data_IF_550391184664
#
_entry.id   IF_550391184664
#
_cell.length_a   1.000
_cell.length_b   1.000
_cell.length_c   1.000
_cell.angle_alpha   90.00
_cell.angle_beta   90.00
_cell.angle_gamma   90.00
#
_symmetry.space_group_name_H-M   'P 1'
#
loop_
_entity.id
_entity.type
_entity.pdbx_description
1 polymer ?
#
# COMPACT_ATOMS: atom_id res chain seq x y z
N UNK A 1 101.34 68.92 -13.89
CA UNK A 1 101.10 67.37 -13.04
C UNK A 1 99.70 67.16 -13.51
N UNK A 2 99.15 66.16 -13.52
CA UNK A 2 99.62 65.05 -13.57
C UNK A 2 98.65 63.75 -14.59
N UNK A 3 99.24 63.05 -15.46
CA UNK A 3 99.10 62.13 -16.43
C UNK A 3 97.88 61.41 -16.12
N UNK A 4 97.33 60.92 -17.42
CA UNK A 4 96.26 59.79 -17.80
C UNK A 4 96.28 58.50 -17.16
N UNK A 5 95.62 57.48 -16.19
CA UNK A 5 95.53 56.04 -17.07
C UNK A 5 93.81 55.42 -17.39
N UNK A 6 94.13 55.02 -17.98
CA UNK A 6 92.72 53.91 -18.59
C UNK A 6 92.78 52.58 -17.60
N UNK A 7 91.90 52.39 -17.12
CA UNK A 7 91.63 50.83 -17.45
C UNK A 7 89.83 50.30 -16.73
N UNK A 8 89.30 50.10 -17.61
CA UNK A 8 87.71 48.83 -17.87
C UNK A 8 87.98 48.33 -16.78
N UNK A 9 87.31 47.76 -15.75
CA UNK A 9 86.76 46.03 -14.85
C UNK A 9 86.08 46.01 -15.72
N UNK A 10 86.37 44.84 -16.90
CA UNK A 10 85.12 43.69 -17.32
C UNK A 10 84.42 43.02 -16.33
N UNK A 11 83.27 43.43 -16.15
CA UNK A 11 81.71 42.68 -15.26
C UNK A 11 81.83 41.04 -15.65
N UNK A 12 82.44 40.48 -15.30
CA UNK A 12 82.61 38.83 -15.10
C UNK A 12 81.25 38.70 -14.20
N UNK A 13 79.98 38.81 -13.99
CA UNK A 13 78.78 38.12 -13.50
C UNK A 13 79.15 36.27 -13.59
N UNK A 14 79.39 36.21 -12.69
CA UNK A 14 79.41 34.33 -12.65
C UNK A 14 78.04 33.95 -12.37
N UNK A 15 77.34 33.23 -13.58
CA UNK A 15 76.24 32.41 -13.69
C UNK A 15 76.33 31.19 -13.03
N UNK A 16 76.43 30.96 -11.77
CA UNK A 16 76.50 29.92 -10.91
C UNK A 16 75.28 29.02 -11.69
N UNK A 17 75.62 28.59 -12.90
CA UNK A 17 74.33 27.69 -12.95
C UNK A 17 73.96 27.04 -11.76
N UNK A 18 72.76 26.28 -11.67
CA UNK A 18 71.94 26.24 -10.35
C UNK A 18 72.62 24.64 -10.07
N UNK A 19 73.39 24.41 -9.50
CA UNK A 19 73.82 22.87 -9.08
C UNK A 19 72.49 21.96 -9.41
N UNK A 20 73.19 20.75 -10.52
CA UNK A 20 72.24 19.82 -10.82
C UNK A 20 71.28 18.76 -9.80
N UNK A 21 71.30 19.04 -8.96
CA UNK A 21 70.79 18.37 -7.52
C UNK A 21 69.71 19.45 -7.14
N UNK A 22 69.68 20.52 -7.14
CA UNK A 22 68.51 21.80 -6.67
C UNK A 22 67.71 21.24 -7.94
N UNK A 23 67.63 21.60 -9.04
CA UNK A 23 67.08 21.34 -10.40
C UNK A 23 66.41 20.21 -10.61
N UNK A 24 67.01 19.22 -9.99
CA UNK A 24 66.01 17.56 -9.93
C UNK A 24 65.13 17.81 -8.86
N UNK A 25 65.62 18.01 -7.54
CA UNK A 25 64.84 18.28 -6.72
C UNK A 25 63.53 18.89 -6.79
N UNK A 26 63.79 20.13 -7.51
CA UNK A 26 62.67 21.05 -8.14
C UNK A 26 61.38 20.71 -9.03
N UNK A 27 62.00 19.58 -10.04
CA UNK A 27 61.64 18.98 -10.77
C UNK A 27 60.87 17.88 -10.46
N UNK A 28 61.42 16.99 -9.65
CA UNK A 28 60.73 16.02 -8.82
C UNK A 28 59.37 16.53 -7.80
N UNK A 29 59.49 17.44 -7.13
CA UNK A 29 58.84 18.71 -6.31
C UNK A 29 57.86 18.85 -7.73
N UNK A 30 58.05 19.23 -8.46
CA UNK A 30 56.92 19.71 -9.60
C UNK A 30 56.17 18.10 -9.91
N UNK A 31 56.71 17.36 -9.95
CA UNK A 31 56.43 16.29 -10.70
C UNK A 31 55.70 15.27 -9.49
N UNK A 32 56.07 15.60 -7.87
CA UNK A 32 55.17 14.51 -7.02
C UNK A 32 53.61 16.07 -6.87
N UNK A 33 53.77 17.09 -7.05
CA UNK A 33 52.49 18.39 -6.63
C UNK A 33 51.88 18.15 -8.45
N UNK A 34 52.28 18.20 -9.49
CA UNK A 34 51.26 17.42 -10.51
C UNK A 34 50.60 16.31 -10.48
N UNK A 35 51.34 15.13 -10.14
CA UNK A 35 50.95 13.55 -9.89
C UNK A 35 49.88 13.82 -8.48
N UNK A 36 49.49 14.60 -7.64
CA UNK A 36 48.88 14.59 -6.66
C UNK A 36 47.63 15.48 -6.79
N UNK A 37 48.01 16.63 -7.84
CA UNK A 37 47.24 17.85 -8.62
C UNK A 37 46.13 16.94 -9.64
N UNK A 38 46.80 16.34 -10.44
CA UNK A 38 45.90 15.34 -11.50
C UNK A 38 45.37 13.96 -10.95
N UNK A 39 45.79 13.31 -10.33
CA UNK A 39 45.72 12.17 -9.51
C UNK A 39 44.42 12.53 -8.21
N UNK A 40 44.52 12.94 -7.12
CA UNK A 40 43.52 13.83 -6.44
C UNK A 40 42.33 13.51 -7.07
N UNK A 41 41.44 12.42 -6.95
CA UNK A 41 39.52 12.75 -7.36
C UNK A 41 39.51 14.26 -7.00
N UNK A 42 39.00 15.18 -7.96
CA UNK A 42 38.35 16.10 -8.42
C UNK A 42 37.38 16.64 -7.11
N UNK A 43 38.44 16.98 -5.67
CA UNK A 43 36.73 17.51 -4.94
C UNK A 43 35.96 18.53 -4.93
N UNK A 44 36.24 19.65 -6.09
CA UNK A 44 35.48 20.64 -6.68
C UNK A 44 34.18 19.89 -7.14
N UNK A 45 34.62 18.81 -7.87
CA UNK A 45 33.43 18.03 -8.94
C UNK A 45 32.37 16.95 -7.96
N UNK A 46 32.62 16.37 -7.04
CA UNK A 46 32.46 15.90 -5.93
C UNK A 46 31.66 16.72 -4.70
N UNK A 47 32.38 18.26 -4.38
CA UNK A 47 31.22 19.02 -3.65
C UNK A 47 30.08 19.81 -4.65
N UNK A 48 30.28 19.50 -5.98
CA UNK A 48 28.95 20.51 -6.96
C UNK A 48 28.28 19.22 -7.06
N UNK A 49 28.69 18.34 -7.05
CA UNK A 49 27.67 17.09 -7.28
C UNK A 49 26.53 16.64 -5.63
N UNK A 50 27.18 16.97 -4.47
CA UNK A 50 26.42 17.33 -3.38
C UNK A 50 25.48 18.71 -3.41
N UNK A 51 26.28 19.63 -4.03
CA UNK A 51 25.42 21.07 -3.90
C UNK A 51 24.21 20.81 -4.93
N UNK A 52 24.17 20.23 -6.05
CA UNK A 52 23.28 19.94 -7.00
C UNK A 52 22.12 18.92 -6.36
N UNK A 53 22.51 17.88 -5.24
CA UNK A 53 22.10 16.78 -4.70
C UNK A 53 20.97 17.56 -3.69
N UNK A 54 21.56 18.14 -2.65
CA UNK A 54 20.95 19.14 -2.16
C UNK A 54 20.00 20.68 -2.71
N UNK A 55 20.79 20.76 -2.96
CA UNK A 55 19.56 21.91 -4.34
C UNK A 55 18.22 21.25 -5.20
N UNK A 56 18.87 19.95 -5.96
CA UNK A 56 17.18 19.61 -6.00
C UNK A 56 16.33 18.84 -4.90
N UNK A 57 16.83 18.23 -4.10
CA UNK A 57 16.19 17.87 -2.37
C UNK A 57 15.00 19.02 -2.06
N UNK A 58 16.06 19.92 -2.06
CA UNK A 58 14.91 21.24 -1.45
C UNK A 58 14.02 21.88 -2.32
N UNK A 59 14.21 21.82 -4.03
CA UNK A 59 13.47 22.02 -4.66
C UNK A 59 12.21 20.75 -4.69
N UNK A 60 12.82 19.78 -4.90
CA UNK A 60 11.63 18.71 -4.48
C UNK A 60 10.78 18.63 -3.11
N UNK A 61 11.38 19.03 -1.94
CA UNK A 61 10.73 19.19 -0.81
C UNK A 61 9.75 20.69 -0.93
N UNK A 62 10.15 21.36 -1.01
CA UNK A 62 9.66 22.79 -1.82
C UNK A 62 8.03 22.96 -2.54
N UNK A 63 7.77 21.40 -3.26
CA UNK A 63 6.42 21.54 -4.18
C UNK A 63 5.50 21.25 -2.89
N UNK A 64 5.66 20.41 -2.04
CA UNK A 64 4.74 20.15 -1.12
C UNK A 64 4.70 21.02 0.45
N UNK A 65 3.68 21.33 0.84
CA UNK A 65 3.23 21.95 1.91
C UNK A 65 2.32 21.37 2.43
N UNK A 66 1.76 21.86 3.60
CA UNK A 66 0.71 21.09 4.81
C UNK A 66 -0.81 22.03 3.74
N UNK A 67 -0.85 22.50 3.18
CA UNK A 67 -1.92 23.05 2.45
C UNK A 67 -2.25 22.54 1.27
N UNK A 68 -1.13 22.05 0.12
CA UNK A 68 -1.42 21.41 -0.68
C UNK A 68 -1.46 19.79 -0.41
N UNK A 69 -1.10 19.37 0.61
CA UNK A 69 -1.87 18.13 1.26
C UNK A 69 -3.04 18.29 1.33
N UNK A 70 -3.65 19.07 2.74
CA UNK A 70 -5.03 18.97 2.97
C UNK A 70 -6.21 19.61 1.79
N UNK A 71 -5.55 20.37 0.61
CA UNK A 71 -6.34 20.59 -0.57
C UNK A 71 -6.40 19.00 -1.39
N UNK A 72 -5.44 18.33 -1.40
CA UNK A 72 -5.26 17.04 -2.11
C UNK A 72 -6.79 16.05 -1.62
N UNK A 73 -6.33 16.23 -0.05
CA UNK A 73 -7.29 14.93 0.49
C UNK A 73 -8.26 15.38 0.64
N UNK A 74 -8.66 16.85 0.89
CA UNK A 74 -10.27 17.36 0.80
C UNK A 74 -10.65 16.71 -0.75
N UNK A 75 -10.01 16.83 -1.61
CA UNK A 75 -10.39 16.79 -3.13
C UNK A 75 -10.87 15.40 -3.43
N UNK A 76 -9.95 14.60 -2.89
CA UNK A 76 -9.84 12.65 -3.09
C UNK A 76 -10.80 12.28 -2.24
N UNK A 77 -11.11 12.72 -0.80
CA UNK A 77 -12.34 12.46 -0.01
C UNK A 77 -13.80 13.01 0.04
N UNK A 78 -14.21 13.78 -0.89
CA UNK A 78 -15.25 14.68 -0.98
C UNK A 78 -16.55 13.21 -1.20
N UNK A 79 -15.80 12.20 -1.96
CA UNK A 79 -17.15 11.20 -2.34
C UNK A 79 -16.55 9.75 -1.84
N UNK A 80 -17.71 9.04 -1.50
CA UNK A 80 -16.88 7.75 -1.56
C UNK A 80 -16.83 7.09 -3.17
N UNK A 81 -15.34 6.38 -3.34
CA UNK A 81 -15.14 6.33 -4.26
C UNK A 81 -14.29 5.03 -4.92
N UNK A 82 -15.60 3.99 -4.31
CA UNK A 82 -15.47 2.29 -4.46
C UNK A 82 -14.67 2.05 -5.84
N UNK A 83 -13.92 1.07 -6.06
CA UNK A 83 -13.84 0.67 -7.21
C UNK A 83 -15.22 0.48 -8.30
N UNK A 84 -14.42 0.52 -9.59
CA UNK A 84 -15.75 0.31 -10.76
C UNK A 84 -16.88 1.26 -10.58
N UNK A 85 -16.83 2.11 -9.55
CA UNK A 85 -18.22 3.53 -9.94
C UNK A 85 -17.86 4.56 -10.33
N UNK A 86 -18.94 5.37 -10.46
CA UNK A 86 -18.60 6.63 -10.98
C UNK A 86 -17.27 7.77 -10.52
N UNK A 87 -18.01 7.89 -9.04
CA UNK A 87 -17.13 8.52 -8.38
C UNK A 87 -15.62 8.33 -8.54
N UNK A 88 -15.20 6.83 -8.47
CA UNK A 88 -13.62 6.54 -8.51
C UNK A 88 -13.49 6.67 -10.01
N UNK A 89 -13.94 6.87 -10.77
CA UNK A 89 -13.88 7.47 -12.46
C UNK A 89 -13.43 8.64 -12.21
N UNK A 90 -14.41 9.56 -11.43
CA UNK A 90 -14.00 11.13 -11.26
C UNK A 90 -12.88 11.42 -10.23
N UNK A 91 -12.37 10.66 -9.41
CA UNK A 91 -11.14 10.52 -8.97
C UNK A 91 -10.05 10.48 -9.77
N UNK A 92 -9.95 8.99 -10.35
CA UNK A 92 -9.08 8.89 -11.51
C UNK A 92 -8.72 10.45 -12.48
N UNK A 93 -9.75 10.58 -13.03
CA UNK A 93 -9.32 11.85 -14.00
C UNK A 93 -9.16 13.26 -13.21
N UNK A 94 -9.68 13.06 -11.97
CA UNK A 94 -9.06 14.45 -10.98
C UNK A 94 -7.25 14.51 -10.88
N UNK A 95 -7.12 12.90 -10.22
CA UNK A 95 -5.47 12.83 -10.68
C UNK A 95 -4.74 12.57 -12.36
N UNK A 96 -5.42 12.44 -13.17
CA UNK A 96 -4.95 12.50 -14.44
C UNK A 96 -4.49 14.17 -14.64
N UNK A 97 -5.79 14.37 -14.58
CA UNK A 97 -5.70 16.16 -15.21
C UNK A 97 -4.57 16.88 -13.86
N UNK A 98 -4.60 16.64 -13.06
CA UNK A 98 -3.71 17.12 -12.03
C UNK A 98 -1.81 16.59 -12.41
N UNK A 99 -1.57 15.61 -12.45
CA UNK A 99 -0.09 15.12 -13.53
C UNK A 99 -0.09 15.74 -14.49
N UNK A 100 -1.13 15.84 -15.52
CA UNK A 100 -1.27 16.68 -17.09
C UNK A 100 -0.94 17.94 -16.64
N UNK A 101 -1.05 18.59 -16.17
CA UNK A 101 -1.27 20.04 -15.48
C UNK A 101 0.05 20.45 -15.03
N UNK A 102 0.81 19.28 -14.34
CA UNK A 102 2.04 19.16 -13.92
C UNK A 102 3.12 19.06 -14.81
N UNK A 103 2.86 18.80 -16.42
CA UNK A 103 3.56 18.53 -17.31
C UNK A 103 3.75 17.01 -17.70
N UNK A 104 3.42 16.45 -16.26
CA UNK A 104 3.58 14.88 -16.43
C UNK A 104 3.34 14.34 -17.74
N UNK A 105 4.44 13.20 -18.46
CA UNK A 105 3.74 12.62 -19.46
C UNK A 105 2.92 11.26 -18.64
N UNK A 106 1.57 12.10 -19.10
CA UNK A 106 -0.01 10.73 -18.39
C UNK A 106 -0.48 9.93 -19.19
N UNK A 107 -0.61 9.22 -18.72
CA UNK A 107 -1.90 7.85 -19.67
C UNK A 107 -2.78 7.55 -18.98
N UNK A 108 -3.75 6.73 -19.40
CA UNK A 108 -4.62 5.90 -18.74
C UNK A 108 -4.67 4.45 -19.21
N UNK A 109 -5.10 3.74 -18.37
CA UNK A 109 -5.31 2.14 -18.58
C UNK A 109 -6.39 1.36 -18.29
N UNK A 110 -7.16 1.18 -19.24
CA UNK A 110 -8.30 0.20 -18.60
C UNK A 110 -8.27 -1.47 -18.80
N UNK A 111 -8.77 -1.63 -17.28
CA UNK A 111 -8.58 -3.49 -17.38
C UNK A 111 -10.10 -3.48 -17.08
N UNK A 112 -10.43 -4.79 -17.36
CA UNK A 112 -11.15 -5.30 -16.81
C UNK A 112 -10.95 -6.45 -16.25
N UNK A 113 -11.42 -6.39 -14.99
CA UNK A 113 -11.52 -6.74 -13.52
C UNK A 113 -12.81 -7.30 -12.72
N UNK A 114 -12.54 -8.47 -12.29
CA UNK A 114 -13.78 -9.33 -11.50
C UNK A 114 -14.17 -8.57 -10.40
N UNK A 115 -14.86 -7.67 -9.87
CA UNK A 115 -15.83 -7.03 -8.93
C UNK A 115 -16.56 -7.79 -8.39
N UNK A 116 -16.80 -7.76 -6.66
CA UNK A 116 -17.79 -8.18 -6.30
C UNK A 116 -18.55 -7.01 -4.90
N UNK A 117 -19.76 -6.89 -5.18
CA UNK A 117 -20.63 -5.92 -4.93
C UNK A 117 -22.07 -6.57 -3.72
N UNK A 118 -22.28 -6.24 -2.54
CA UNK A 118 -23.59 -6.47 -1.68
C UNK A 118 -24.11 -6.06 -2.40
N UNK A 119 -25.27 -7.27 -2.37
CA UNK A 119 -26.61 -6.92 -3.09
C UNK A 119 -27.94 -6.99 -1.96
N UNK A 120 -27.45 -7.97 -0.54
CA UNK A 120 -28.78 -7.75 0.36
C UNK A 120 -27.54 -8.66 1.39
N UNK A 121 -28.18 -8.01 2.73
CA UNK A 121 -27.68 -8.87 4.02
C UNK A 121 -28.56 -8.75 5.26
N UNK A 122 -28.66 -9.55 5.73
CA UNK A 122 -29.60 -9.70 6.92
C UNK A 122 -28.96 -10.56 8.03
N UNK A 123 -29.09 -9.77 9.40
CA UNK A 123 -28.71 -10.81 10.51
C UNK A 123 -29.76 -10.79 11.89
N UNK A 124 -30.01 -11.84 12.25
CA UNK A 124 -31.15 -11.99 12.89
C UNK A 124 -30.63 -13.19 14.62
N UNK A 125 -31.08 -12.50 15.49
CA UNK A 125 -30.68 -13.52 16.46
C UNK A 125 -32.02 -14.05 16.79
N UNK A 126 -32.10 -15.58 17.30
CA UNK A 126 -33.40 -16.10 17.48
C UNK A 126 -33.02 -16.71 19.43
N UNK A 127 -33.36 -16.22 20.00
CA UNK A 127 -33.48 -16.66 21.69
C UNK A 127 -34.49 -17.79 21.85
N UNK A 128 -34.06 -19.23 22.73
CA UNK A 128 -34.88 -20.07 22.89
C UNK A 128 -36.32 -19.85 23.19
N UNK A 129 -36.66 -18.79 23.84
CA UNK A 129 -38.01 -18.44 23.84
C UNK A 129 -38.92 -17.81 23.01
N UNK A 130 -38.09 -18.16 21.67
CA UNK A 130 -38.88 -17.77 20.29
C UNK A 130 -38.83 -16.68 20.05
N UNK A 131 -38.29 -15.31 21.24
CA UNK A 131 -38.12 -13.89 20.17
C UNK A 131 -36.92 -14.19 19.16
N UNK A 132 -37.47 -13.12 18.41
CA UNK A 132 -36.10 -12.75 17.05
C UNK A 132 -35.99 -11.24 17.10
N UNK A 133 -34.72 -10.95 17.38
CA UNK A 133 -34.16 -9.82 17.00
C UNK A 133 -33.35 -9.74 15.94
N UNK A 134 -33.43 -8.59 15.11
CA UNK A 134 -33.35 -8.21 13.94
C UNK A 134 -31.22 -7.49 14.29
N UNK A 135 -30.10 -7.81 14.15
CA UNK A 135 -28.99 -7.36 14.46
C UNK A 135 -28.54 -5.96 13.33
N UNK A 136 -28.05 -4.95 13.42
CA UNK A 136 -28.18 -3.70 12.77
C UNK A 136 -26.27 -4.25 12.26
N UNK A 137 -26.90 -3.96 10.54
CA UNK A 137 -25.68 -3.98 9.52
C UNK A 137 -25.35 -2.95 9.06
N UNK A 138 -26.22 -1.53 9.40
CA UNK A 138 -25.50 0.06 8.64
C UNK A 138 -24.58 0.77 9.91
N UNK A 139 -23.37 1.30 9.20
CA UNK A 139 -23.13 2.43 10.00
C UNK A 139 -23.95 3.33 10.09
N UNK A 140 -23.34 4.62 11.18
CA UNK A 140 -23.77 5.35 11.80
C UNK A 140 -24.14 6.43 10.39
N UNK A 141 -24.60 7.55 9.86
CA UNK A 141 -24.69 8.17 8.63
C UNK A 141 -24.30 7.28 7.23
N UNK A 142 -24.70 6.05 7.49
CA UNK A 142 -24.48 5.75 6.02
C UNK A 142 -26.17 4.77 6.06
N UNK A 143 -27.54 5.53 5.72
CA UNK A 143 -28.99 5.19 5.35
C UNK A 143 -28.84 6.19 4.20
N UNK A 144 -27.86 6.54 3.76
CA UNK A 144 -27.82 7.15 2.09
C UNK A 144 -27.01 6.36 1.02
N UNK A 145 -27.77 6.01 -0.13
CA UNK A 145 -26.88 4.86 -1.21
C UNK A 145 -25.53 5.82 -1.52
N UNK A 146 -25.02 6.44 -0.92
CA UNK A 146 -23.97 6.97 -1.67
C UNK A 146 -22.11 6.14 -1.43
N UNK A 147 -22.98 5.32 0.06
CA UNK A 147 -22.04 4.73 0.93
C UNK A 147 -22.34 3.23 0.83
N UNK A 148 -21.71 2.73 0.08
CA UNK A 148 -21.58 0.89 0.47
C UNK A 148 -21.59 0.48 1.35
N UNK A 149 -22.68 -0.40 1.74
CA UNK A 149 -23.09 -1.04 3.10
C UNK A 149 -21.55 -2.45 3.52
N UNK A 150 -21.67 -2.57 4.49
CA UNK A 150 -20.52 -3.15 4.87
C UNK A 150 -20.49 -5.05 4.42
N UNK A 151 -19.27 -5.68 3.79
CA UNK A 151 -19.24 -6.49 3.29
C UNK A 151 -17.97 -7.02 3.03
N UNK A 152 -17.84 -8.74 3.01
CA UNK A 152 -16.90 -9.40 2.44
C UNK A 152 -16.60 -9.39 1.40
N UNK A 153 -16.13 -8.82 0.53
CA UNK A 153 -15.61 -8.93 -0.79
C UNK A 153 -15.36 -10.12 -1.32
N UNK A 154 -15.86 -10.76 -2.62
CA UNK A 154 -15.76 -12.32 -2.94
C UNK A 154 -16.31 -12.75 -1.64
N UNK A 155 -16.85 -12.96 -0.71
CA UNK A 155 -17.54 -13.94 0.08
C UNK A 155 -18.96 -14.80 -0.48
N UNK A 156 -19.32 -15.79 -0.73
CA UNK A 156 -20.11 -16.49 -1.64
C UNK A 156 -21.36 -16.37 -0.90
N UNK A 157 -22.84 -16.04 -1.59
CA UNK A 157 -23.59 -15.75 -1.07
C UNK A 157 -24.11 -16.89 -0.56
N UNK A 158 -25.19 -17.52 0.58
CA UNK A 158 -25.86 -18.13 1.41
C UNK A 158 -26.71 -17.75 2.36
N UNK A 159 -27.68 -18.84 2.50
CA UNK A 159 -28.78 -18.50 3.60
C UNK A 159 -28.08 -19.73 4.69
N UNK A 160 -27.53 -18.75 5.98
CA UNK A 160 -27.19 -20.13 7.20
C UNK A 160 -28.42 -19.48 8.39
N UNK A 161 -28.66 -20.55 9.22
CA UNK A 161 -29.18 -20.66 10.27
C UNK A 161 -28.06 -21.58 11.01
N UNK A 162 -27.48 -21.18 12.21
CA UNK A 162 -26.74 -21.84 12.70
C UNK A 162 -26.70 -21.54 14.72
N UNK A 163 -26.62 -22.74 15.10
CA UNK A 163 -26.81 -22.74 16.25
C UNK A 163 -26.33 -23.91 17.28
N UNK A 164 -26.63 -24.53 18.34
CA UNK A 164 -26.52 -25.64 19.04
C UNK A 164 -27.14 -26.77 18.40
N UNK A 165 -26.22 -27.85 17.61
CA UNK A 165 -26.68 -28.93 16.64
C UNK A 165 -27.47 -28.36 15.19
N UNK A 166 -26.93 -27.43 14.18
CA UNK A 166 -27.15 -27.07 13.03
C UNK A 166 -26.16 -26.45 12.46
N UNK A 167 -24.95 -26.57 12.81
CA UNK A 167 -23.81 -26.06 12.60
C UNK A 167 -23.65 -24.87 12.90
N UNK A 168 -21.89 -24.84 13.12
CA UNK A 168 -21.87 -23.57 13.87
C UNK A 168 -21.49 -22.20 13.27
N UNK A 169 -22.07 -20.93 13.21
CA UNK A 169 -21.72 -19.39 12.77
C UNK A 169 -20.75 -19.29 13.42
N UNK A 170 -19.20 -19.08 13.82
CA UNK A 170 -18.27 -18.60 14.03
C UNK A 170 -18.16 -17.34 14.01
N UNK A 171 -17.79 -16.25 15.33
CA UNK A 171 -17.68 -15.19 15.57
C UNK A 171 -15.98 -14.65 15.68
N UNK A 172 -15.81 -14.36 15.03
CA UNK A 172 -14.54 -13.95 14.83
C UNK A 172 -13.42 -12.25 15.01
N UNK A 173 -12.79 -12.66 16.16
CA UNK A 173 -12.06 -11.18 15.99
C UNK A 173 -11.14 -10.91 14.92
N UNK A 174 -11.30 -9.93 14.13
CA UNK A 174 -9.86 -9.60 13.47
C UNK A 174 -8.73 -9.28 13.73
N UNK A 175 -7.97 -10.20 13.42
CA UNK A 175 -6.17 -10.53 14.22
C UNK A 175 -5.06 -10.00 12.89
N UNK A 176 -4.22 -10.34 12.71
CA UNK A 176 -2.97 -10.32 12.17
C UNK A 176 -3.31 -10.97 10.63
N UNK A 177 -3.83 -12.16 10.54
CA UNK A 177 -3.59 -13.13 9.62
C UNK A 177 -4.66 -12.58 8.31
N UNK A 178 -4.60 -12.81 7.09
CA UNK A 178 -5.64 -12.66 5.92
C UNK A 178 -6.70 -13.11 6.24
N UNK A 179 -8.28 -12.28 5.98
CA UNK A 179 -9.79 -12.45 6.26
C UNK A 179 -9.94 -13.76 5.87
N UNK A 180 -9.37 -14.02 4.30
CA UNK A 180 -9.66 -14.99 3.76
C UNK A 180 -8.79 -16.51 4.30
N UNK A 181 -7.52 -16.52 5.08
CA UNK A 181 -7.41 -17.51 5.55
C UNK A 181 -7.90 -18.12 6.97
N UNK A 182 -8.50 -16.68 7.71
CA UNK A 182 -9.28 -17.06 8.77
C UNK A 182 -10.89 -17.51 8.49
N UNK A 183 -11.20 -17.40 7.08
CA UNK A 183 -12.21 -17.92 6.59
C UNK A 183 -12.79 -19.11 6.25
N UNK A 184 -11.27 -19.49 5.65
CA UNK A 184 -11.17 -21.27 5.21
C UNK A 184 -10.44 -21.94 6.46
N UNK A 185 -10.11 -21.38 7.40
CA UNK A 185 -9.78 -22.43 8.60
C UNK A 185 -11.03 -22.73 9.41
N UNK A 186 -11.70 -21.85 9.67
CA UNK A 186 -13.32 -21.56 10.02
C UNK A 186 -13.98 -23.25 9.37
N UNK A 187 -13.87 -22.85 8.11
CA UNK A 187 -14.76 -23.75 7.87
C UNK A 187 -14.21 -25.41 7.45
N UNK A 188 -12.69 -25.39 7.74
CA UNK A 188 -12.29 -26.58 8.08
C UNK A 188 -12.37 -27.00 9.32
N UNK A 189 -12.29 -26.28 10.40
CA UNK A 189 -13.32 -26.72 11.12
C UNK A 189 -15.00 -26.85 11.63
N UNK A 190 -15.31 -26.85 10.51
CA UNK A 190 -17.06 -27.25 9.85
C UNK A 190 -17.75 -26.20 10.50
N UNK A 191 -17.03 -24.90 10.46
CA UNK A 191 -18.02 -23.52 10.77
C UNK A 191 -18.91 -23.63 9.49
N UNK A 192 -20.19 -23.19 9.71
CA UNK A 192 -20.96 -22.78 8.42
C UNK A 192 -21.21 -21.18 7.87
N UNK A 193 -20.29 -20.49 8.66
CA UNK A 193 -20.49 -19.38 8.01
C UNK A 193 -19.50 -18.47 9.30
N UNK A 194 -19.01 -16.87 8.84
CA UNK A 194 -18.27 -16.71 9.98
C UNK A 194 -18.50 -14.88 9.95
N UNK A 195 -18.71 -14.59 10.81
CA UNK A 195 -19.56 -13.06 11.42
C UNK A 195 -17.63 -12.58 11.85
N UNK A 196 -17.13 -11.58 10.78
CA UNK A 196 -15.64 -10.99 11.73
C UNK A 196 -15.86 -9.79 12.15
N UNK A 197 -15.44 -9.28 13.50
CA UNK A 197 -15.62 -7.74 14.04
C UNK A 197 -14.07 -7.53 13.78
N UNK A 198 -13.55 -5.95 13.79
CA UNK A 198 -12.82 -5.32 14.07
C UNK A 198 -12.68 -4.35 15.60
N UNK A 199 -12.32 -4.66 16.61
CA UNK A 199 -11.60 -3.65 17.78
C UNK A 199 -11.11 -2.08 16.86
N UNK A 200 -11.85 -1.14 17.75
CA UNK A 200 -11.12 0.11 17.50
C UNK A 200 -12.31 1.40 18.30
N UNK A 201 -12.14 1.90 17.76
CA UNK A 201 -12.57 3.48 18.88
C UNK A 201 -13.83 3.65 18.89
N UNK A 202 -14.41 2.84 17.52
CA UNK A 202 -16.06 2.85 17.48
C UNK A 202 -16.91 1.48 17.77
N UNK A 203 -17.95 1.51 18.40
CA UNK A 203 -18.67 0.60 18.70
C UNK A 203 -19.47 -0.15 17.21
N UNK A 204 -20.02 0.77 16.64
CA UNK A 204 -20.24 0.83 15.42
C UNK A 204 -19.83 0.70 13.88
N UNK A 205 -18.70 1.38 13.67
CA UNK A 205 -17.93 0.96 12.83
C UNK A 205 -17.51 -0.50 11.87
N UNK A 206 -17.69 -0.48 10.59
CA UNK A 206 -17.46 -2.00 10.77
C UNK A 206 -16.07 -1.70 9.43
N UNK A 207 -15.41 -2.84 9.19
CA UNK A 207 -14.53 -3.31 8.64
C UNK A 207 -14.49 -3.78 7.42
N UNK A 208 -14.67 -3.51 6.25
CA UNK A 208 -15.52 -4.19 5.04
C UNK A 208 -13.30 -4.33 4.28
N UNK A 209 -13.43 -5.78 3.37
CA UNK A 209 -12.70 -6.17 2.97
C UNK A 209 -12.76 -7.32 2.27
N UNK A 210 -11.64 -7.73 1.84
CA UNK A 210 -11.93 -9.02 0.52
C UNK A 210 -11.11 -10.26 1.53
N UNK A 211 -12.00 -11.30 1.04
CA UNK A 211 -11.99 -12.93 1.71
C UNK A 211 -11.22 -13.72 0.53
N UNK A 212 -10.97 -12.95 -0.66
CA UNK A 212 -10.14 -13.70 -1.68
C UNK A 212 -8.74 -14.04 -1.33
N UNK A 213 -8.60 -15.44 -1.21
CA UNK A 213 -6.48 -15.22 -1.62
C UNK A 213 -6.13 -15.33 -2.94
N UNK A 214 -4.93 -14.49 -2.59
CA UNK A 214 -4.10 -14.02 -3.41
C UNK A 214 -4.66 -12.39 -4.01
N UNK A 215 -3.61 -12.08 -5.03
CA UNK A 215 -3.59 -10.82 -4.81
C UNK A 215 -4.00 -10.77 -6.66
N UNK A 216 -4.47 -9.16 -7.23
CA UNK A 216 -4.54 -9.03 -8.80
C UNK A 216 -5.83 -9.69 -9.14
N UNK A 217 -6.40 -9.63 -10.22
CA UNK A 217 -7.55 -10.03 -10.69
C UNK A 217 -8.03 -11.70 -10.37
N UNK A 218 -8.77 -12.34 -10.39
CA UNK A 218 -9.39 -14.00 -10.33
C UNK A 218 -9.09 -14.11 -11.68
N UNK A 219 -9.34 -13.59 -13.04
CA UNK A 219 -9.63 -14.02 -14.14
C UNK A 219 -8.15 -14.40 -14.92
N UNK A 220 -7.66 -13.03 -14.25
CA UNK A 220 -6.06 -13.19 -15.14
C UNK A 220 -5.06 -13.11 -14.64
N UNK A 221 -4.76 -14.46 -13.84
CA UNK A 221 -3.64 -14.26 -12.61
C UNK A 221 -2.20 -14.50 -13.12
N UNK A 222 -1.58 -13.36 -12.77
CA UNK A 222 -0.29 -13.17 -13.23
C UNK A 222 -0.38 -12.30 -14.53
N UNK A 223 -1.44 -11.82 -15.55
CA UNK A 223 -1.05 -10.90 -16.48
C UNK A 223 -2.24 -9.83 -16.26
N UNK A 224 -2.19 -8.90 -17.29
CA UNK A 224 -3.08 -7.64 -17.57
C UNK A 224 -4.75 -8.14 -18.19
N UNK A 225 -6.13 -8.11 -16.96
CA UNK A 225 -7.22 -8.36 -17.81
C UNK A 225 -7.27 -6.72 -19.08
N UNK A 226 -6.73 -6.92 -20.39
CA UNK A 226 -7.10 -5.75 -21.05
C UNK A 226 -8.34 -6.40 -22.35
N UNK A 227 -8.74 -5.56 -22.92
CA UNK A 227 -9.34 -5.61 -23.90
C UNK A 227 -8.46 -6.37 -24.89
N UNK A 228 -9.48 -7.54 -25.24
CA UNK A 228 -9.34 -8.60 -26.61
C UNK A 228 -7.90 -10.02 -25.58
N UNK A 229 -7.50 -9.46 -24.61
CA UNK A 229 -6.66 -10.37 -23.44
C UNK A 229 -7.80 -11.33 -23.11
N UNK A 230 -6.49 -12.89 -22.55
CA UNK A 230 -7.04 -13.95 -22.35
C UNK A 230 -7.41 -13.91 -20.74
N UNK A 231 -8.56 -14.40 -20.44
CA UNK A 231 -9.09 -14.77 -19.12
C UNK A 231 -9.62 -15.76 -19.13
N UNK A 232 -9.44 -16.42 -17.93
CA UNK A 232 -9.62 -17.51 -17.48
C UNK A 232 -11.45 -17.64 -16.87
N UNK A 233 -12.12 -18.84 -17.25
CA UNK A 233 -13.50 -19.25 -16.82
C UNK A 233 -13.49 -18.89 -15.47
N UNK A 234 -14.90 -18.38 -14.75
CA UNK A 234 -15.30 -18.72 -13.34
C UNK A 234 -15.20 -19.73 -12.85
N UNK A 235 -15.21 -20.94 -13.20
CA UNK A 235 -15.50 -22.68 -13.31
C UNK A 235 -13.99 -22.88 -12.79
N UNK A 236 -13.23 -22.26 -13.47
CA UNK A 236 -11.80 -22.94 -13.20
C UNK A 236 -11.68 -23.25 -12.12
N UNK A 237 -10.60 -24.54 -11.91
CA UNK A 237 -10.06 -24.89 -10.23
C UNK A 237 -9.60 -24.05 -9.80
N UNK A 238 -8.38 -23.00 -10.66
CA UNK A 238 -7.72 -21.71 -10.11
C UNK A 238 -8.76 -20.90 -9.47
N UNK A 239 -9.59 -20.58 -10.06
CA UNK A 239 -10.09 -18.95 -9.71
C UNK A 239 -10.65 -19.87 -8.64
N UNK A 240 -11.84 -21.02 -8.51
CA UNK A 240 -13.01 -21.40 -7.14
C UNK A 240 -11.93 -21.70 -6.48
N UNK A 241 -10.52 -21.75 -6.63
CA UNK A 241 -10.10 -22.05 -5.02
C UNK A 241 -9.17 -20.92 -4.49
N UNK A 242 -9.82 -19.47 -5.35
CA UNK A 242 -9.30 -18.00 -4.42
C UNK A 242 -10.49 -17.95 -3.79
N UNK A 243 -11.80 -18.51 -3.91
CA UNK A 243 -12.75 -17.85 -3.34
C UNK A 243 -13.20 -18.72 -2.02
N UNK A 244 -13.91 -17.91 -0.80
CA UNK A 244 -13.95 -18.98 0.47
C UNK A 244 -15.33 -20.02 0.14
N UNK A 245 -15.06 -21.10 1.13
CA UNK A 245 -16.03 -21.79 0.57
C UNK A 245 -17.33 -22.21 1.60
N UNK A 246 -17.51 -20.46 2.29
CA UNK A 246 -18.51 -20.60 3.40
C UNK A 246 -18.90 -19.05 3.47
N UNK A 247 -19.72 -18.96 3.63
CA UNK A 247 -20.26 -17.47 3.48
C UNK A 247 -19.65 -16.71 4.95
N UNK A 248 -18.78 -15.29 4.37
CA UNK A 248 -18.82 -14.26 5.57
C UNK A 248 -19.38 -13.03 5.91
N UNK A 249 -19.21 -12.44 6.50
CA UNK A 249 -19.63 -10.87 6.50
C UNK A 249 -19.23 -9.94 7.74
N UNK A 250 -18.74 -8.83 7.58
CA UNK A 250 -18.44 -7.78 8.73
C UNK A 250 -19.63 -7.48 9.79
N UNK A 251 -19.22 -7.33 10.68
CA UNK A 251 -19.81 -6.96 11.69
C UNK A 251 -19.62 -5.52 12.35
N UNK A 252 -20.23 -4.41 13.27
CA UNK A 252 -19.90 -4.25 14.12
C UNK A 252 -19.10 -4.62 15.77
N UNK A 253 -18.37 -4.02 16.36
CA UNK A 253 -18.53 -4.94 18.07
C UNK A 253 -19.33 -4.62 18.42
N UNK A 254 -20.64 -3.65 18.32
CA UNK A 254 -21.69 -4.03 19.12
C UNK A 254 -22.82 -5.09 18.65
N UNK A 255 -22.73 -5.02 17.21
CA UNK A 255 -23.37 -6.71 17.15
C UNK A 255 -22.50 -7.58 17.78
N UNK A 256 -21.61 -7.47 17.48
CA UNK A 256 -20.73 -8.81 17.86
C UNK A 256 -20.58 -9.08 19.51
N UNK A 257 -20.68 -8.36 20.74
CA UNK A 257 -20.90 -8.40 21.41
C UNK A 257 -22.13 -8.71 22.13
N UNK A 258 -22.72 -8.33 21.43
CA UNK A 258 -24.34 -8.79 21.72
C UNK A 258 -24.74 -10.37 21.05
N UNK A 259 -23.98 -10.63 20.41
CA UNK A 259 -24.03 -12.39 20.08
C UNK A 259 -23.01 -13.05 21.31
N UNK A 260 -21.43 -12.67 21.57
CA UNK A 260 -20.58 -13.15 22.24
C UNK A 260 -21.52 -13.14 23.87
N UNK A 261 -22.54 -12.06 24.09
CA UNK A 261 -22.93 -12.15 25.55
C UNK A 261 -23.65 -13.14 25.56
N UNK A 262 -24.64 -13.39 24.58
CA UNK A 262 -25.62 -14.54 24.69
C UNK A 262 -24.84 -15.95 24.51
N UNK A 263 -23.47 -16.23 24.21
CA UNK A 263 -22.89 -17.54 24.53
C UNK A 263 -22.99 -18.16 25.42
N UNK A 264 -23.18 -19.93 25.53
CA UNK A 264 -23.00 -20.16 27.10
C UNK A 264 -22.19 -21.34 26.84
N UNK A 265 -21.82 -22.43 27.63
CA UNK A 265 -20.80 -23.60 27.10
C UNK A 265 -19.45 -23.22 28.12
N UNK A 266 -17.99 -23.49 27.64
CA UNK A 266 -16.75 -23.12 28.51
C UNK A 266 -16.45 -22.04 28.38
N UNK A 267 -16.09 -22.04 29.85
CA UNK A 267 -15.16 -20.68 29.66
C UNK A 267 -14.36 -20.17 28.86
N UNK A 268 -14.52 -18.77 28.29
CA UNK A 268 -13.40 -18.37 27.42
C UNK A 268 -11.87 -18.23 28.08
N UNK A 269 -10.58 -18.55 27.68
CA UNK A 269 -9.97 -18.70 27.58
C UNK A 269 -9.46 -17.26 28.56
N UNK A 270 -8.40 -17.06 29.62
CA UNK A 270 -8.01 -15.77 29.60
C UNK A 270 -7.33 -14.58 28.59
N UNK A 271 -6.52 -15.56 27.95
CA UNK A 271 -5.97 -14.48 26.78
C UNK A 271 -6.68 -13.75 25.34
N UNK A 272 -7.54 -15.02 25.74
CA UNK A 272 -8.37 -14.22 24.45
C UNK A 272 -9.80 -13.49 24.99
N UNK A 273 -9.58 -12.97 26.68
CA UNK A 273 -10.76 -12.11 27.06
C UNK A 273 -10.66 -10.66 26.38
N UNK A 274 -11.59 -10.15 26.26
CA UNK A 274 -11.28 -8.75 25.77
C UNK A 274 -12.19 -7.85 26.85
N UNK A 275 -11.58 -6.76 27.35
CA UNK A 275 -12.05 -5.72 28.64
C UNK A 275 -13.43 -5.32 28.42
N UNK A 276 -13.76 -5.34 26.84
CA UNK A 276 -14.87 -4.49 26.19
C UNK A 276 -16.19 -5.38 26.50
N UNK A 277 -15.77 -6.60 26.50
CA UNK A 277 -16.90 -7.81 26.86
C UNK A 277 -17.50 -7.49 28.54
N UNK A 278 -16.76 -6.91 29.12
CA UNK A 278 -17.20 -6.33 30.52
C UNK A 278 -16.65 -7.08 31.83
N UNK A 279 -17.31 -6.92 33.00
CA UNK A 279 -16.95 -7.89 34.18
C UNK A 279 -17.52 -9.46 33.99
N UNK A 280 -18.54 -10.10 33.29
CA UNK A 280 -18.84 -11.69 33.27
C UNK A 280 -17.79 -12.02 32.35
N UNK A 281 -17.24 -13.29 33.28
CA UNK A 281 -16.55 -13.96 32.10
C UNK A 281 -16.93 -14.89 30.34
N UNK A 282 -16.63 -14.19 29.42
CA UNK A 282 -17.07 -14.18 28.28
C UNK A 282 -17.14 -16.28 28.27
N UNK A 283 -17.87 -16.54 27.59
CA UNK A 283 -17.93 -18.19 26.74
C UNK A 283 -17.74 -18.24 25.53
N UNK A 284 -17.11 -19.72 25.08
CA UNK A 284 -17.31 -19.65 23.93
C UNK A 284 -18.10 -20.49 23.05
N UNK A 285 -19.23 -20.66 23.71
CA UNK A 285 -20.40 -21.47 22.64
C UNK A 285 -20.31 -22.77 23.18
N UNK A 286 -21.27 -23.70 22.32
CA UNK A 286 -22.33 -22.74 21.74
C UNK A 286 -22.92 -22.20 22.41
N UNK A 287 -24.13 -21.27 22.12
CA UNK A 287 -25.11 -20.76 22.82
C UNK A 287 -26.52 -20.64 22.19
N UNK A 288 -27.40 -20.61 23.52
CA UNK A 288 -29.21 -21.20 22.83
C UNK A 288 -29.64 -20.00 21.75
N UNK A 289 -28.57 -18.94 21.37
CA UNK A 289 -29.15 -17.99 20.55
C UNK A 289 -28.68 -18.92 18.97
N UNK A 290 -29.81 -18.60 18.34
CA UNK A 290 -29.88 -19.34 16.70
C UNK A 290 -29.17 -18.20 15.87
N UNK A 291 -28.33 -18.13 15.20
CA UNK A 291 -28.53 -16.56 14.69
C UNK A 291 -28.89 -17.28 12.83
N UNK A 292 -30.04 -16.30 12.04
CA UNK A 292 -30.30 -16.55 10.56
C UNK A 292 -29.09 -15.44 10.29
N UNK A 293 -28.75 -15.80 9.29
CA UNK A 293 -27.63 -15.06 8.50
C UNK A 293 -28.08 -15.11 6.53
N UNK A 294 -28.90 -13.75 6.14
CA UNK A 294 -28.88 -13.94 4.25
C UNK A 294 -27.70 -13.24 4.28
N UNK A 295 -27.04 -13.82 2.76
CA UNK A 295 -25.99 -12.79 2.59
C UNK A 295 -25.88 -12.84 0.94
N UNK A 296 -25.88 -12.34 0.61
CA UNK A 296 -26.05 -12.18 -1.03
C UNK A 296 -25.24 -11.01 -1.98
N UNK A 297 -24.41 -11.30 -2.83
CA UNK A 297 -23.74 -10.56 -3.54
C UNK A 297 -23.05 -10.76 -4.84
N UNK A 298 -23.44 -10.07 -5.75
CA UNK A 298 -22.84 -10.17 -6.76
C UNK A 298 -21.76 -9.92 -7.95
N UNK A 299 -21.02 -10.85 -8.65
CA UNK A 299 -19.84 -10.92 -9.20
C UNK A 299 -19.92 -10.06 -10.60
N UNK A 300 -19.24 -8.80 -10.90
CA UNK A 300 -19.24 -8.39 -11.92
C UNK A 300 -17.86 -7.73 -12.50
N UNK A 301 -17.99 -8.16 -14.83
CA UNK A 301 -16.45 -8.30 -15.01
C UNK A 301 -16.79 -6.27 -15.34
N UNK A 302 -15.96 -5.54 -14.33
CA UNK A 302 -16.38 -3.85 -14.24
C UNK A 302 -14.74 -3.09 -15.39
N UNK A 303 -14.79 -2.25 -16.19
CA UNK A 303 -14.11 -1.91 -16.66
C UNK A 303 -13.23 -0.46 -15.41
N UNK A 304 -11.82 -1.17 -14.94
CA UNK A 304 -11.48 -0.25 -13.65
C UNK A 304 -10.51 0.49 -14.54
N UNK A 305 -10.09 2.25 -14.21
CA UNK A 305 -9.18 2.71 -15.04
C UNK A 305 -7.64 2.98 -14.03
N UNK A 306 -6.72 2.74 -14.74
CA UNK A 306 -5.30 3.52 -13.51
C UNK A 306 -4.90 4.55 -14.84
N UNK A 307 -3.82 5.34 -13.63
CA UNK A 307 -3.68 6.67 -14.14
C UNK A 307 -2.22 5.95 -13.56
N UNK A 308 -1.37 5.86 -15.64
CA UNK A 308 0.07 6.12 -15.13
C UNK A 308 0.70 7.46 -15.53
N UNK A 309 1.77 7.82 -14.89
CA UNK A 309 2.83 8.54 -15.38
C UNK A 309 4.06 7.66 -16.11
N UNK A 310 3.87 7.37 -17.38
CA UNK A 310 4.53 6.69 -17.77
C UNK A 310 5.93 6.40 -17.19
N UNK A 311 6.67 5.18 -17.40
CA UNK A 311 8.34 5.43 -16.81
C UNK A 311 8.90 6.61 -16.99
N UNK A 312 8.79 6.77 -15.21
CA UNK A 312 10.04 7.96 -14.96
C UNK A 312 10.84 7.36 -14.86
N UNK A 313 12.05 7.13 -16.30
CA UNK A 313 13.31 6.61 -15.96
C UNK A 313 14.20 7.09 -14.94
N UNK A 314 13.80 6.35 -13.82
CA UNK A 314 14.25 6.20 -12.45
C UNK A 314 16.07 5.55 -12.92
N UNK A 315 16.45 5.07 -13.78
CA UNK A 315 17.75 4.68 -13.84
C UNK A 315 18.33 5.75 -14.71
N UNK A 316 17.37 6.41 -15.74
CA UNK A 316 17.93 7.31 -16.26
C UNK A 316 18.22 8.73 -15.40
N UNK A 317 17.36 8.55 -14.26
CA UNK A 317 17.83 10.35 -13.28
C UNK A 317 18.42 9.48 -12.32
N UNK A 318 18.75 8.28 -11.85
CA UNK A 318 19.56 8.06 -10.84
C UNK A 318 21.18 8.16 -11.45
N UNK A 319 21.48 7.54 -12.76
CA UNK A 319 22.88 7.34 -14.15
C UNK A 319 23.37 8.73 -14.00
N UNK A 320 22.34 10.30 -14.04
CA UNK A 320 22.13 11.44 -14.53
C UNK A 320 22.74 12.05 -12.90
N UNK A 321 22.48 11.66 -11.98
CA UNK A 321 22.31 11.96 -10.44
C UNK A 321 24.12 11.70 -10.04
N UNK A 322 24.21 10.25 -10.40
CA UNK A 322 25.07 9.20 -9.44
C UNK A 322 26.41 9.32 -10.27
N UNK A 323 26.95 9.77 -11.58
CA UNK A 323 28.12 9.95 -12.47
C UNK A 323 28.82 8.43 -12.33
N UNK A 324 28.09 7.61 -11.78
CA UNK A 324 28.79 6.25 -11.23
C UNK A 324 28.40 4.90 -12.33
N UNK A 325 29.65 4.60 -12.99
CA UNK A 325 29.02 2.92 -13.69
C UNK A 325 28.87 2.00 -12.37
N UNK A 326 27.96 1.63 -12.69
CA UNK A 326 26.77 -0.08 -12.05
C UNK A 326 26.21 -0.23 -11.31
N UNK A 327 24.78 0.60 -11.75
CA UNK A 327 23.37 0.43 -11.35
C UNK A 327 23.14 -0.63 -12.57
N UNK A 328 23.44 -1.47 -13.16
CA UNK A 328 22.93 -2.49 -14.27
C UNK A 328 22.33 -3.80 -13.77
N UNK A 329 21.96 -4.19 -12.26
CA UNK A 329 21.80 -5.48 -11.51
C UNK A 329 20.65 -5.58 -10.40
N UNK A 330 19.78 -3.86 -10.54
CA UNK A 330 18.18 -4.38 -10.01
C UNK A 330 17.01 -4.01 -10.54
N UNK A 331 16.00 -4.97 -11.24
CA UNK A 331 15.11 -4.83 -11.44
C UNK A 331 14.14 -3.67 -11.01
N UNK A 332 13.38 -3.35 -12.07
CA UNK A 332 12.23 -2.00 -11.70
C UNK A 332 11.26 -2.42 -10.15
N UNK A 333 11.07 -1.56 -9.77
CA UNK A 333 10.32 -1.70 -8.35
C UNK A 333 8.79 -1.14 -9.64
N UNK A 334 8.00 -1.98 -9.38
CA UNK A 334 6.60 -1.46 -10.03
C UNK A 334 6.31 -1.18 -8.74
N UNK A 335 5.48 0.20 -8.28
CA UNK A 335 4.36 0.21 -7.18
C UNK A 335 2.90 -0.20 -8.38
N UNK A 336 2.59 -1.56 -7.07
CA UNK A 336 1.50 -2.03 -7.24
C UNK A 336 0.22 -1.19 -7.20
#
# INVERSE_FOLDING_TARGET
MSQPHSSKPTSTIFSSVPSPQWTLLFLLFLCTVGFYTLHLPNSAAAFSNVRDALRFRNIYLSFATNSTVSAYLRALTLHPHLAGTHPALQTARFVHSHFADLGLRTHTVDYRALLSYPLHASLSAHSSDGSSRELPLVEPGGAGAEVVRPYHAYSPSGVVTGGAGSGCVAVVRRGEESRGGVVGRAAEEGAVAVLMYTEGESMSGVERGTVMKGLGDPLTPGWGGVEGGEALDLEDSQILNRFPKIPSMPISPEVAYSILRSLEGPQMPHHWRDDALGPQPGRVGPGPTLLNFTYQLGLEIISSVNVDCGKFDQVGFWKQLSGLRGFDSYPPMFFY
#
